data_IF_589669805487
#
_entry.id   IF_589669805487
#
_cell.length_a   1.000
_cell.length_b   1.000
_cell.length_c   1.000
_cell.angle_alpha   90.00
_cell.angle_beta   90.00
_cell.angle_gamma   90.00
#
_symmetry.space_group_name_H-M   'P 1'
#
loop_
_entity.id
_entity.type
_entity.pdbx_description
1 polymer ?
#
# COMPACT_ATOMS: atom_id res chain seq x y z
N UNK A 1 4.79 2.71 -37.68
CA UNK A 1 4.05 3.37 -36.71
C UNK A 1 4.66 3.20 -35.50
N UNK A 2 5.36 4.28 -35.82
CA UNK A 2 6.32 4.82 -33.88
C UNK A 2 4.94 5.66 -33.16
N UNK A 3 4.75 4.32 -32.15
CA UNK A 3 3.82 4.79 -30.84
C UNK A 3 4.79 5.57 -30.13
N UNK A 4 4.67 6.58 -29.84
CA UNK A 4 5.74 8.03 -28.80
C UNK A 4 5.18 7.17 -27.39
N UNK A 5 6.49 6.37 -26.95
CA UNK A 5 6.52 5.66 -25.81
C UNK A 5 6.09 6.78 -24.62
N UNK A 6 5.82 7.62 -24.96
CA UNK A 6 5.75 8.73 -23.76
C UNK A 6 4.37 9.17 -22.85
N UNK A 7 3.10 8.41 -23.32
CA UNK A 7 2.03 8.62 -22.70
C UNK A 7 1.67 7.18 -21.84
N UNK A 8 2.59 6.61 -21.73
CA UNK A 8 2.21 4.84 -20.73
C UNK A 8 2.89 5.54 -19.39
N UNK A 9 3.80 6.18 -18.97
CA UNK A 9 4.19 6.99 -17.88
C UNK A 9 2.91 7.69 -17.04
N UNK A 10 1.91 7.40 -16.83
CA UNK A 10 0.80 7.78 -16.05
C UNK A 10 1.15 7.20 -14.76
N UNK A 11 1.70 8.07 -13.77
CA UNK A 11 2.41 7.54 -12.35
C UNK A 11 0.92 7.01 -11.54
N UNK A 12 0.10 6.84 -12.26
CA UNK A 12 -1.01 5.80 -11.21
C UNK A 12 -0.83 4.77 -11.38
N UNK A 13 -0.04 4.38 -10.00
CA UNK A 13 0.50 2.80 -9.57
C UNK A 13 -0.50 2.11 -9.59
N UNK A 14 -0.70 1.12 -10.90
CA UNK A 14 -1.13 0.26 -10.82
C UNK A 14 -1.96 -0.53 -9.49
N UNK A 15 -3.32 -0.46 -9.05
CA UNK A 15 -3.65 -1.30 -7.81
C UNK A 15 -3.32 -0.64 -6.60
N UNK A 16 -2.66 -0.28 -6.07
CA UNK A 16 -2.28 0.30 -4.41
C UNK A 16 -3.09 1.07 -4.84
N UNK A 17 -4.17 1.89 -4.61
CA UNK A 17 -5.05 2.47 -4.09
C UNK A 17 -5.44 2.45 -2.58
N UNK A 18 -5.28 0.98 -2.01
CA UNK A 18 -6.16 1.00 -0.80
C UNK A 18 -7.39 0.69 -0.82
N UNK A 19 -8.11 0.70 0.55
CA UNK A 19 -9.97 0.68 0.61
C UNK A 19 -10.34 1.98 0.87
N UNK A 20 -11.03 2.77 -0.06
CA UNK A 20 -11.59 3.94 -0.03
C UNK A 20 -12.69 4.03 1.99
N UNK A 21 -12.02 4.47 2.56
CA UNK A 21 -12.82 4.53 4.30
C UNK A 21 -13.26 5.87 4.80
N UNK A 22 -13.26 6.88 3.95
CA UNK A 22 -13.92 8.05 4.16
C UNK A 22 -13.41 9.04 3.48
N UNK A 23 -13.95 10.41 4.14
CA UNK A 23 -13.91 11.80 3.66
C UNK A 23 -13.47 12.90 4.98
N UNK A 24 -12.55 13.48 4.57
CA UNK A 24 -12.04 14.76 5.49
C UNK A 24 -13.39 15.45 4.88
N UNK A 25 -13.95 16.21 6.33
CA UNK A 25 -14.76 16.97 6.65
C UNK A 25 -14.61 17.96 7.52
N UNK A 26 -13.27 17.96 8.03
CA UNK A 26 -12.86 19.26 8.38
C UNK A 26 -10.98 19.04 8.87
N UNK A 27 -10.57 20.22 9.09
CA UNK A 27 -9.14 20.61 9.39
C UNK A 27 -9.34 21.20 10.31
N UNK A 28 -8.97 21.17 11.42
CA UNK A 28 -8.07 21.73 12.74
C UNK A 28 -7.19 21.68 13.35
N UNK A 29 -5.85 22.07 12.78
CA UNK A 29 -4.31 21.71 13.63
C UNK A 29 -4.54 21.61 14.55
N UNK A 30 -3.54 20.84 14.78
CA UNK A 30 -3.39 19.94 14.86
C UNK A 30 -4.24 18.29 14.47
N UNK A 31 -5.64 18.19 14.33
CA UNK A 31 -6.30 17.29 14.07
C UNK A 31 -7.08 17.39 12.65
N UNK A 32 -7.48 16.77 12.25
CA UNK A 32 -8.20 16.76 11.25
C UNK A 32 -9.52 15.83 11.57
N UNK A 33 -10.74 15.57 10.85
CA UNK A 33 -11.51 14.81 10.93
C UNK A 33 -12.16 14.34 9.95
N UNK A 34 -12.39 13.27 10.01
CA UNK A 34 -13.06 12.08 8.91
C UNK A 34 -14.34 11.79 9.09
N UNK A 35 -15.54 11.77 8.21
CA UNK A 35 -16.19 10.96 8.14
C UNK A 35 -16.09 9.55 7.27
N UNK A 36 -16.41 8.32 8.22
CA UNK A 36 -16.41 7.30 7.92
C UNK A 36 -17.21 6.61 6.58
N UNK A 37 -17.24 5.82 6.08
CA UNK A 37 -17.92 5.36 5.03
C UNK A 37 -17.79 3.58 5.40
N UNK A 38 -16.84 3.23 5.93
CA UNK A 38 -16.39 2.19 6.46
C UNK A 38 -15.71 2.06 8.03
N UNK A 39 -15.91 0.87 8.31
CA UNK A 39 -15.44 0.60 9.89
C UNK A 39 -13.42 0.91 10.06
N UNK A 40 -13.45 0.91 10.39
CA UNK A 40 -11.70 1.50 10.98
C UNK A 40 -11.45 1.20 12.46
N UNK A 41 -10.08 0.55 12.68
CA UNK A 41 -9.96 -0.17 13.76
C UNK A 41 -8.27 0.56 14.15
N UNK A 42 -8.46 0.87 15.63
CA UNK A 42 -7.01 1.16 16.10
C UNK A 42 -6.05 0.47 16.00
N UNK A 43 -4.39 1.01 15.22
CA UNK A 43 -3.63 0.62 14.08
C UNK A 43 -3.85 0.59 13.01
N UNK A 44 -4.84 0.86 12.55
CA UNK A 44 -4.87 0.75 11.25
C UNK A 44 -4.30 2.00 10.62
N UNK A 45 -3.43 1.95 8.90
CA UNK A 45 -2.79 2.79 8.71
C UNK A 45 -3.59 3.55 7.46
N UNK A 46 -4.02 4.86 7.81
CA UNK A 46 -4.87 5.50 6.56
C UNK A 46 -4.12 6.12 5.75
N UNK A 47 -4.18 6.78 4.93
CA UNK A 47 -3.79 7.76 3.50
C UNK A 47 -4.72 8.71 3.05
N UNK A 48 -4.39 10.03 3.02
CA UNK A 48 -5.09 10.68 2.90
C UNK A 48 -4.34 10.80 1.36
N UNK A 49 -4.90 11.29 0.28
CA UNK A 49 -4.68 12.22 -0.64
C UNK A 49 -4.39 13.07 -1.39
N UNK A 50 -3.19 13.79 -1.30
CA UNK A 50 -3.36 15.10 -1.84
C UNK A 50 -2.70 15.65 -2.80
N UNK A 51 -2.63 16.71 -3.35
CA UNK A 51 -1.84 17.16 -4.44
C UNK A 51 0.05 17.16 -4.39
N UNK A 52 0.10 17.49 -3.15
CA UNK A 52 1.41 17.47 -2.72
C UNK A 52 2.31 16.42 -2.68
N UNK A 53 1.47 15.29 -2.65
CA UNK A 53 1.58 13.90 -2.25
C UNK A 53 0.40 13.21 -0.98
N UNK A 54 1.02 11.60 -0.86
CA UNK A 54 0.06 10.94 0.38
C UNK A 54 0.36 11.34 1.84
N UNK A 55 -0.40 11.80 2.21
CA UNK A 55 -0.37 11.74 3.96
C UNK A 55 -0.49 10.57 4.95
N UNK A 56 0.02 9.72 5.32
CA UNK A 56 -0.45 8.35 6.19
C UNK A 56 -0.22 8.63 7.92
N UNK A 57 -1.42 8.23 8.54
CA UNK A 57 -2.11 8.69 10.08
C UNK A 57 -2.37 7.24 10.26
N UNK A 58 -1.28 7.11 11.66
CA UNK A 58 -1.74 5.50 12.38
C UNK A 58 -3.42 6.10 13.11
N UNK A 59 -3.85 4.89 13.26
CA UNK A 59 -5.34 5.97 14.05
C UNK A 59 -4.87 4.62 15.34
N UNK A 60 -5.01 5.91 16.26
CA UNK A 60 -5.18 5.50 17.91
C UNK A 60 -6.68 5.14 18.35
N UNK A 61 -7.98 5.49 17.46
CA UNK A 61 -9.03 5.09 17.66
C UNK A 61 -9.57 4.34 16.78
N UNK A 62 -10.86 3.80 17.31
CA UNK A 62 -12.18 2.83 16.58
C UNK A 62 -12.95 3.71 15.98
N UNK A 63 -14.06 3.61 15.01
CA UNK A 63 -14.56 4.17 14.38
C UNK A 63 -15.56 3.35 13.45
N UNK A 64 -17.30 3.37 13.82
CA UNK A 64 -17.98 2.77 12.85
C UNK A 64 -18.47 3.67 11.77
N UNK A 65 -18.69 2.90 10.79
CA UNK A 65 -19.40 3.50 9.10
C UNK A 65 -20.43 4.58 9.60
N UNK A 66 -20.37 5.90 8.53
CA UNK A 66 -21.40 6.74 8.94
C UNK A 66 -21.01 7.44 10.10
N UNK A 67 -20.05 7.24 11.09
CA UNK A 67 -19.54 8.45 12.17
C UNK A 67 -17.98 8.77 11.61
N UNK A 68 -18.33 10.26 12.56
CA UNK A 68 -17.02 11.21 12.49
C UNK A 68 -15.74 10.63 13.57
N UNK A 69 -14.52 10.92 12.78
CA UNK A 69 -13.74 10.59 14.10
C UNK A 69 -12.83 11.55 13.41
N UNK A 70 -11.86 12.02 14.92
CA UNK A 70 -10.79 13.00 14.70
C UNK A 70 -9.33 12.20 15.06
N UNK A 71 -8.68 12.63 14.36
CA UNK A 71 -7.09 12.05 13.86
C UNK A 71 -6.18 13.04 14.31
N UNK A 72 -4.82 13.01 15.31
CA UNK A 72 -3.98 13.96 15.65
C UNK A 72 -3.11 13.45 14.16
N UNK A 73 -2.60 14.74 14.13
CA UNK A 73 -1.43 14.46 12.61
C UNK A 73 -0.16 15.72 13.18
N UNK A 74 1.12 15.53 12.78
CA UNK A 74 1.96 16.66 12.62
C UNK A 74 2.12 17.21 11.29
N UNK A 75 1.63 16.76 10.26
CA UNK A 75 1.80 17.17 8.74
C UNK A 75 0.44 17.50 7.95
N UNK A 76 -0.35 18.22 8.74
CA UNK A 76 -1.94 18.27 8.38
C UNK A 76 -2.37 19.54 7.29
N UNK A 77 -0.99 20.53 7.02
CA UNK A 77 -0.93 21.71 6.74
C UNK A 77 -1.64 21.67 4.83
N UNK A 78 -1.36 20.21 4.08
CA UNK A 78 -1.82 19.93 2.87
C UNK A 78 -3.02 19.51 2.79
N UNK A 79 -3.79 18.85 4.00
CA UNK A 79 -4.95 18.32 4.31
C UNK A 79 -5.79 19.64 3.75
N UNK A 80 -6.88 19.30 2.76
CA UNK A 80 -7.99 20.08 2.89
C UNK A 80 -9.79 18.88 3.04
N UNK A 81 -10.56 20.01 3.16
CA UNK A 81 -12.25 19.08 3.17
C UNK A 81 -12.27 18.60 1.97
N UNK A 82 -12.98 17.43 2.09
CA UNK A 82 -13.45 16.71 1.21
C UNK A 82 -12.03 15.88 0.18
N UNK A 83 -11.31 15.68 0.19
CA UNK A 83 -10.36 14.72 0.35
C UNK A 83 -10.58 13.16 0.81
N UNK A 84 -10.04 12.03 -0.36
CA UNK A 84 -10.50 10.98 0.13
C UNK A 84 -9.52 10.10 0.68
N UNK A 85 -10.34 9.39 2.19
CA UNK A 85 -8.97 8.63 2.73
C UNK A 85 -9.34 7.23 2.56
N UNK A 86 -8.36 6.80 2.14
CA UNK A 86 -7.97 5.33 1.97
C UNK A 86 -7.25 4.09 3.09
N UNK A 87 -7.41 3.43 3.18
CA UNK A 87 -7.04 2.58 4.16
C UNK A 87 -5.72 1.52 3.74
N UNK A 88 -4.98 1.70 3.95
CA UNK A 88 -3.54 1.15 3.64
C UNK A 88 -3.43 -0.22 3.97
N UNK A 89 -3.08 -0.49 5.23
CA UNK A 89 -3.45 -1.20 6.40
C UNK A 89 -4.80 -1.79 7.34
N UNK A 90 -5.01 -2.72 7.54
CA UNK A 90 -5.85 -3.29 8.48
C UNK A 90 -4.97 -3.95 9.38
N UNK A 91 -5.46 -3.64 10.40
CA UNK A 91 -4.19 -4.45 11.78
C UNK A 91 -5.03 -5.48 12.13
N UNK A 92 -6.23 -5.12 12.56
CA UNK A 92 -7.17 -6.54 12.97
C UNK A 92 -7.18 -7.71 11.74
N UNK A 93 -7.32 -6.95 10.48
CA UNK A 93 -7.42 -8.73 9.80
C UNK A 93 -5.82 -9.06 9.77
N UNK A 94 -4.70 -8.31 9.96
CA UNK A 94 -3.48 -8.82 9.67
C UNK A 94 -2.99 -9.87 11.16
N UNK A 95 -3.60 -9.60 12.39
CA UNK A 95 -3.44 -10.08 13.46
C UNK A 95 -4.58 -11.50 13.31
N UNK A 96 -5.61 -11.16 12.48
CA UNK A 96 -6.46 -12.35 12.69
C UNK A 96 -5.67 -13.63 11.27
N UNK A 97 -5.10 -12.89 10.52
CA UNK A 97 -4.32 -13.69 9.35
C UNK A 97 -3.37 -14.35 10.14
N UNK A 98 -2.63 -13.90 10.66
CA UNK A 98 -0.92 -14.58 11.91
C UNK A 98 -1.35 -15.41 12.47
N UNK A 99 -2.85 -15.31 13.78
CA UNK A 99 -3.52 -16.51 14.14
C UNK A 99 -4.03 -17.45 13.40
N UNK A 100 -4.49 -17.58 12.85
CA UNK A 100 -5.23 -18.31 11.34
C UNK A 100 -3.54 -19.41 11.03
N UNK A 101 -2.42 -18.45 10.75
CA UNK A 101 -2.09 -19.05 9.61
C UNK A 101 -0.63 -20.17 11.05
N UNK A 102 -0.23 -18.96 12.36
CA UNK A 102 0.41 -19.66 13.31
C UNK A 102 -0.76 -21.35 13.49
N UNK A 103 -1.75 -21.34 13.82
CA UNK A 103 -2.65 -22.66 14.11
C UNK A 103 -2.99 -23.41 12.53
N UNK A 104 -2.31 -23.39 11.15
CA UNK A 104 -3.25 -24.22 10.19
C UNK A 104 -1.40 -24.57 9.42
N UNK A 105 -1.52 -25.21 8.69
CA UNK A 105 -0.93 -25.82 7.47
C UNK A 105 -1.46 -25.19 6.47
N UNK A 106 -2.31 -23.82 6.28
CA UNK A 106 -2.31 -23.06 5.18
C UNK A 106 -1.61 -22.40 4.95
N UNK A 107 -1.68 -21.65 3.58
CA UNK A 107 -1.11 -20.64 3.25
C UNK A 107 -1.66 -19.73 2.54
N UNK A 108 -1.17 -18.43 2.70
CA UNK A 108 -2.40 -17.30 2.01
C UNK A 108 -1.63 -16.88 0.66
N UNK A 109 -2.68 -17.26 -0.53
CA UNK A 109 -1.87 -16.68 -1.62
C UNK A 109 -1.82 -15.22 -1.23
N UNK A 110 -0.80 -15.04 -2.12
CA UNK A 110 -0.26 -13.26 -2.02
C UNK A 110 -0.31 -12.79 -3.78
N UNK A 111 -0.22 -11.99 -4.32
CA UNK A 111 0.46 -10.99 -5.51
C UNK A 111 1.50 -10.03 -5.16
N UNK A 112 2.57 -10.33 -5.71
CA UNK A 112 3.58 -9.28 -5.70
C UNK A 112 4.00 -8.73 -7.04
N UNK A 113 4.24 -7.33 -7.07
CA UNK A 113 4.78 -6.32 -8.28
C UNK A 113 5.50 -6.04 -7.59
N UNK A 114 6.79 -5.93 -8.68
CA UNK A 114 8.01 -4.83 -8.47
C UNK A 114 8.34 -4.21 -9.69
N UNK A 115 9.20 -3.45 -9.70
CA UNK A 115 9.38 -1.99 -10.19
C UNK A 115 10.66 -1.58 -10.20
N UNK A 116 11.63 -1.72 -11.28
CA UNK A 116 12.83 -1.21 -11.04
C UNK A 116 13.70 -0.24 -12.29
N UNK A 117 13.62 1.24 -12.13
CA UNK A 117 14.38 1.67 -13.24
C UNK A 117 15.82 1.97 -12.69
N UNK A 118 16.63 2.33 -13.65
CA UNK A 118 17.96 2.36 -13.00
C UNK A 118 17.82 4.01 -12.98
N UNK A 119 18.03 4.56 -11.54
CA UNK A 119 18.34 6.61 -11.01
C UNK A 119 17.04 6.46 -10.29
N UNK A 120 16.13 5.46 -10.13
CA UNK A 120 14.75 5.50 -9.06
C UNK A 120 15.30 4.10 -8.55
N UNK A 121 14.28 4.58 -7.20
CA UNK A 121 14.13 3.36 -5.94
C UNK A 121 13.37 2.27 -6.62
N UNK A 122 13.78 1.52 -5.61
CA UNK A 122 13.50 -0.76 -6.00
C UNK A 122 12.43 -0.73 -5.31
N UNK A 123 10.62 -0.84 -5.95
CA UNK A 123 9.83 -1.05 -5.31
C UNK A 123 8.86 -2.36 -5.41
N UNK A 124 8.42 -2.67 -4.66
CA UNK A 124 7.61 -4.06 -4.56
C UNK A 124 6.14 -3.78 -3.41
N UNK A 125 5.38 -4.14 -4.30
CA UNK A 125 4.37 -4.25 -4.31
C UNK A 125 3.76 -5.26 -3.44
N UNK A 126 3.16 -5.34 -2.63
CA UNK A 126 2.77 -6.73 -2.03
C UNK A 126 1.08 -6.82 -2.06
N UNK A 127 -0.18 -7.47 -2.01
CA UNK A 127 -1.17 -7.75 -2.55
C UNK A 127 -2.07 -9.01 -1.67
N UNK A 128 -2.73 -8.85 -0.96
CA UNK A 128 -3.49 -9.86 -0.56
C UNK A 128 -5.38 -9.25 -0.57
N UNK A 129 -5.45 -9.32 -1.46
CA UNK A 129 -7.01 -8.47 -2.04
C UNK A 129 -8.26 -9.26 -1.23
N UNK A 130 -7.99 -10.50 -0.89
CA UNK A 130 -9.30 -10.91 -0.29
C UNK A 130 -9.21 -10.20 1.45
N UNK A 131 -8.01 -10.32 1.69
CA UNK A 131 -8.12 -9.43 3.34
C UNK A 131 -7.89 -7.83 3.13
N UNK A 132 -8.01 -7.12 2.17
CA UNK A 132 -7.74 -6.11 2.21
C UNK A 132 -6.53 -5.31 2.32
N UNK A 133 -5.24 -6.34 1.91
CA UNK A 133 -4.17 -5.67 2.37
C UNK A 133 -3.16 -5.72 1.51
N UNK A 134 -2.32 -4.43 1.46
CA UNK A 134 -1.82 -4.04 0.79
C UNK A 134 -0.45 -3.04 1.38
N UNK A 135 0.70 -3.94 0.36
CA UNK A 135 1.92 -3.16 1.14
C UNK A 135 2.97 -3.00 -0.01
N UNK A 136 3.18 -1.63 0.49
CA UNK A 136 4.56 -0.85 -0.34
C UNK A 136 5.93 -1.06 0.34
N UNK A 137 6.81 -1.44 -0.53
CA UNK A 137 8.22 -1.33 0.23
C UNK A 137 9.08 -1.11 -0.79
N UNK A 138 9.98 0.51 -0.15
CA UNK A 138 10.71 1.26 -0.94
C UNK A 138 12.18 0.51 -0.66
N UNK A 139 12.93 -0.14 -1.59
CA UNK A 139 14.35 -0.07 -1.32
C UNK A 139 15.54 1.12 -1.84
N UNK A 140 16.56 0.96 -2.19
CA UNK A 140 17.58 1.41 -2.27
C UNK A 140 17.51 1.79 -3.90
N UNK A 141 18.09 3.32 -4.67
CA UNK A 141 18.07 3.54 -6.03
C UNK A 141 18.83 3.03 -6.91
N UNK A 142 18.26 2.34 -8.13
CA UNK A 142 18.68 1.39 -8.62
C UNK A 142 19.91 1.77 -9.23
N UNK A 143 21.00 1.17 -9.68
CA UNK A 143 22.57 1.33 -9.99
C UNK A 143 22.45 1.05 -11.70
N UNK A 144 22.77 1.13 -12.28
CA UNK A 144 23.78 0.30 -13.43
C UNK A 144 24.66 -1.07 -13.35
N UNK A 145 24.21 -1.76 -14.11
CA UNK A 145 24.88 -3.24 -13.68
C UNK A 145 26.61 -3.13 -14.07
N UNK A 146 27.24 -3.32 -13.23
CA UNK A 146 28.51 -3.35 -13.90
C UNK A 146 28.91 -4.57 -14.63
N UNK A 147 28.70 -5.32 -15.13
CA UNK A 147 28.24 -6.43 -15.98
C UNK A 147 27.64 -6.79 -16.18
N UNK A 148 26.52 -8.15 -15.81
CA UNK A 148 25.41 -8.58 -16.27
C UNK A 148 24.19 -8.02 -15.43
N UNK A 149 23.04 -7.05 -16.22
CA UNK A 149 21.73 -6.84 -15.78
C UNK A 149 21.07 -8.15 -14.91
N UNK A 150 20.34 -7.72 -14.12
CA UNK A 150 19.47 -8.78 -13.58
C UNK A 150 17.95 -8.82 -14.35
N UNK A 151 17.42 -9.75 -14.81
CA UNK A 151 16.24 -9.75 -15.50
C UNK A 151 15.45 -10.35 -14.26
N UNK A 152 13.86 -9.68 -14.69
CA UNK A 152 12.70 -9.81 -14.49
C UNK A 152 12.42 -11.35 -14.03
N UNK A 153 12.80 -11.99 -14.52
CA UNK A 153 13.01 -13.68 -14.19
C UNK A 153 13.70 -14.15 -13.48
N UNK A 154 14.40 -13.28 -12.83
CA UNK A 154 15.51 -13.81 -12.04
C UNK A 154 14.88 -13.28 -10.71
N UNK A 155 14.81 -11.83 -11.29
CA UNK A 155 13.71 -11.49 -9.57
C UNK A 155 12.19 -12.06 -9.12
N UNK A 156 11.58 -12.40 -10.06
CA UNK A 156 10.73 -13.58 -9.86
C UNK A 156 10.89 -14.88 -9.08
N UNK A 157 12.00 -15.50 -9.23
CA UNK A 157 12.46 -16.33 -8.86
C UNK A 157 12.49 -16.17 -7.47
N UNK A 158 13.65 -15.09 -6.92
CA UNK A 158 13.69 -14.52 -6.08
C UNK A 158 13.12 -14.50 -5.25
N UNK A 159 12.02 -13.37 -5.30
CA UNK A 159 10.75 -13.28 -4.69
C UNK A 159 9.46 -13.87 -4.38
N UNK A 160 9.64 -15.30 -5.24
CA UNK A 160 8.94 -16.20 -5.32
C UNK A 160 9.33 -17.25 -4.00
N UNK A 161 10.53 -17.29 -3.84
CA UNK A 161 11.45 -18.01 -2.13
C UNK A 161 11.38 -17.21 -1.08
N UNK A 162 9.42 -17.20 -0.88
CA UNK A 162 8.67 -17.05 0.66
C UNK A 162 9.35 -17.73 2.32
N UNK A 163 10.26 -19.27 1.56
CA UNK A 163 10.81 -19.40 2.68
C UNK A 163 9.66 -20.70 4.04
N UNK A 164 9.88 -20.34 5.34
CA UNK A 164 8.73 -20.93 5.95
C UNK A 164 7.59 -20.03 6.34
N UNK A 165 7.55 -19.01 5.58
CA UNK A 165 6.29 -18.17 6.04
C UNK A 165 4.82 -18.20 5.58
N UNK A 166 3.91 -18.51 5.97
CA UNK A 166 2.63 -18.77 5.81
C UNK A 166 2.04 -18.41 4.46
N UNK A 167 2.82 -17.71 3.86
CA UNK A 167 2.39 -16.86 2.41
C UNK A 167 3.20 -17.51 1.15
N UNK A 168 2.50 -17.59 -0.13
CA UNK A 168 2.90 -17.94 -0.93
C UNK A 168 2.31 -16.96 -2.61
N UNK A 169 3.28 -17.08 -3.12
CA UNK A 169 3.04 -16.03 -4.20
C UNK A 169 2.71 -16.66 -5.36
N UNK A 170 0.83 -16.63 -5.72
CA UNK A 170 0.51 -17.28 -6.66
C UNK A 170 0.79 -16.47 -8.34
N UNK A 171 1.17 -15.02 -8.46
CA UNK A 171 1.49 -13.79 -9.26
C UNK A 171 2.45 -13.35 -8.58
N UNK A 172 3.44 -13.46 -9.46
CA UNK A 172 4.66 -12.25 -9.05
C UNK A 172 5.01 -11.63 -10.82
N UNK A 173 4.66 -10.13 -10.54
CA UNK A 173 4.66 -9.86 -12.21
C UNK A 173 5.96 -8.22 -11.94
N UNK A 174 6.04 -7.67 -13.11
CA UNK A 174 7.26 -6.44 -12.68
C UNK A 174 8.36 -6.35 -13.46
N UNK A 175 8.95 -5.27 -13.41
CA UNK A 175 9.93 -4.73 -14.70
C UNK A 175 10.91 -4.01 -14.09
N UNK A 176 12.37 -4.19 -14.97
CA UNK A 176 13.47 -4.01 -14.67
C UNK A 176 13.95 -4.03 -15.89
#
# INVERSE_FOLDING_TARGET
HMHNGNEMLSLDRPNHTGVEVGTVVGVNAPEVDITLKADVNKGDVLEIRTPSGNIELTLNVTGAAGKNISIKGKELKHIKRGQRVFRTRNNVLIDQINKELINSDKTVSAGCYFYGEVGAPFTVNLSIPEYDIYVDVTGDIVQPANNKPVTAGQLKERLGKTGNTGFVFNDIEGYV
#
